data_IF_144289718971
#
_entry.id   IF_144289718971
#
_cell.length_a   1.000
_cell.length_b   1.000
_cell.length_c   1.000
_cell.angle_alpha   90.00
_cell.angle_beta   90.00
_cell.angle_gamma   90.00
#
_symmetry.space_group_name_H-M   'P 1'
#
loop_
_entity.id
_entity.type
_entity.pdbx_description
1 polymer ?
#
# COMPACT_ATOMS: atom_id res chain seq x y z
N UNK A 1 -5.79 14.59 3.71
CA UNK A 1 -6.32 16.26 3.83
C UNK A 1 -7.28 15.86 4.16
N UNK A 2 -8.73 14.98 3.94
CA UNK A 2 -10.05 15.19 4.77
C UNK A 2 -10.54 15.51 5.81
N UNK A 3 -9.57 14.63 6.61
CA UNK A 3 -9.09 14.22 8.10
C UNK A 3 -9.25 16.16 8.96
N UNK A 4 -8.61 16.93 8.35
CA UNK A 4 -7.98 18.13 9.14
C UNK A 4 -8.84 19.01 9.14
N UNK A 5 -9.94 19.12 7.82
CA UNK A 5 -11.51 19.66 7.57
C UNK A 5 -12.51 19.07 9.09
N UNK A 6 -12.67 17.97 8.93
CA UNK A 6 -13.59 17.63 9.91
C UNK A 6 -13.37 18.18 11.32
N UNK A 7 -11.66 17.89 11.59
CA UNK A 7 -11.57 18.30 12.97
C UNK A 7 -11.42 19.72 13.31
N UNK A 8 -11.26 20.70 12.40
CA UNK A 8 -11.94 22.42 13.00
C UNK A 8 -13.56 22.58 13.06
N UNK A 9 -13.77 21.43 12.46
CA UNK A 9 -15.95 21.71 12.95
C UNK A 9 -16.12 21.21 14.34
N UNK A 10 -15.77 20.03 14.60
CA UNK A 10 -15.81 19.59 16.17
C UNK A 10 -15.96 20.89 17.06
N UNK A 11 -14.77 21.62 17.51
CA UNK A 11 -14.83 22.94 18.29
C UNK A 11 -15.70 23.61 18.33
N UNK A 12 -16.28 24.33 17.03
CA UNK A 12 -17.23 25.04 16.24
C UNK A 12 -18.55 24.82 16.82
N UNK A 13 -18.67 23.26 16.45
CA UNK A 13 -20.15 22.48 16.76
C UNK A 13 -20.35 22.36 18.33
N UNK A 14 -19.15 22.29 19.27
CA UNK A 14 -19.13 22.09 20.45
C UNK A 14 -19.45 23.71 21.19
N UNK A 15 -18.88 24.56 20.77
CA UNK A 15 -19.29 26.00 21.18
C UNK A 15 -20.29 26.64 21.20
N UNK A 16 -21.11 26.20 19.66
CA UNK A 16 -22.90 26.40 19.14
C UNK A 16 -23.33 25.75 20.47
N UNK A 17 -23.25 24.91 20.31
CA UNK A 17 -24.19 23.49 21.72
C UNK A 17 -23.89 24.38 23.13
N UNK A 18 -22.95 24.34 23.53
CA UNK A 18 -22.52 25.32 24.74
C UNK A 18 -23.26 26.45 25.23
N UNK A 19 -23.48 27.29 23.44
CA UNK A 19 -23.95 28.63 23.75
C UNK A 19 -25.32 28.55 23.80
N UNK A 20 -25.79 27.45 23.41
CA UNK A 20 -27.36 27.52 23.10
C UNK A 20 -28.11 26.63 24.27
N UNK A 21 -26.96 25.64 25.23
CA UNK A 21 -27.67 25.17 26.07
C UNK A 21 -27.63 26.33 27.61
N UNK A 22 -26.50 26.95 27.63
CA UNK A 22 -26.60 28.26 28.48
C UNK A 22 -27.74 28.78 28.49
N UNK A 23 -28.31 29.08 27.19
CA UNK A 23 -29.97 30.18 27.61
C UNK A 23 -31.13 29.19 27.77
N UNK A 24 -31.34 27.85 28.04
CA UNK A 24 -32.41 27.06 28.46
C UNK A 24 -33.81 27.79 28.34
N UNK A 25 -34.20 26.86 27.70
CA UNK A 25 -35.95 27.13 27.50
C UNK A 25 -36.30 25.43 27.57
N UNK A 26 -36.84 25.22 28.78
CA UNK A 26 -37.24 23.24 28.88
C UNK A 26 -37.64 22.73 27.60
N UNK A 27 -37.93 23.10 25.98
CA UNK A 27 -38.65 22.66 25.36
C UNK A 27 -37.93 22.37 24.34
N UNK A 28 -36.52 23.06 24.23
CA UNK A 28 -35.49 23.18 24.10
C UNK A 28 -34.22 21.69 23.78
N UNK A 29 -34.68 21.24 25.27
CA UNK A 29 -33.85 19.85 25.24
C UNK A 29 -34.21 18.95 24.32
N UNK A 30 -35.38 18.70 24.41
CA UNK A 30 -35.88 17.45 23.60
C UNK A 30 -35.47 17.53 21.99
N UNK A 31 -35.10 18.91 21.68
CA UNK A 31 -34.65 19.18 20.14
C UNK A 31 -33.32 18.63 20.20
N UNK A 32 -32.39 19.26 21.30
CA UNK A 32 -30.90 18.80 21.10
C UNK A 32 -30.57 17.72 21.19
N UNK A 33 -31.11 16.61 22.15
CA UNK A 33 -30.63 15.12 22.40
C UNK A 33 -30.67 14.60 20.71
N UNK A 34 -31.25 14.72 19.54
CA UNK A 34 -30.81 13.98 18.53
C UNK A 34 -29.50 14.42 18.15
N UNK A 35 -29.45 15.90 17.73
CA UNK A 35 -28.07 16.61 17.61
C UNK A 35 -26.72 16.03 18.73
N UNK A 36 -26.83 15.86 19.67
CA UNK A 36 -26.18 15.38 20.45
C UNK A 36 -25.57 13.88 20.04
N UNK A 37 -26.73 12.69 19.95
CA UNK A 37 -26.60 11.86 19.44
C UNK A 37 -26.24 11.45 18.25
N UNK A 38 -26.29 12.37 16.84
CA UNK A 38 -25.70 12.70 16.17
C UNK A 38 -23.95 12.60 16.16
N UNK A 39 -23.32 13.55 16.86
CA UNK A 39 -22.41 13.88 17.38
C UNK A 39 -21.75 13.10 18.24
N UNK A 40 -22.25 12.00 18.89
CA UNK A 40 -21.55 11.22 19.45
C UNK A 40 -21.34 9.82 18.60
N UNK A 41 -21.97 9.49 17.36
CA UNK A 41 -22.04 8.68 16.52
C UNK A 41 -20.86 9.01 15.10
N UNK A 42 -20.79 10.44 15.25
CA UNK A 42 -19.62 10.59 14.30
C UNK A 42 -18.28 10.83 15.14
N UNK A 43 -17.84 11.49 16.67
CA UNK A 43 -17.01 10.91 17.58
C UNK A 43 -16.78 9.09 16.88
N UNK A 44 -17.76 8.60 17.53
CA UNK A 44 -17.04 7.25 17.47
C UNK A 44 -17.00 6.92 16.02
N UNK A 45 -17.43 6.83 15.01
CA UNK A 45 -17.11 6.65 13.78
C UNK A 45 -15.91 7.09 13.32
N UNK A 46 -15.25 8.74 13.89
CA UNK A 46 -14.41 9.05 13.26
C UNK A 46 -12.71 8.21 14.14
N UNK A 47 -13.64 7.92 15.40
CA UNK A 47 -12.71 7.14 16.42
C UNK A 47 -12.28 5.88 15.41
N UNK A 48 -13.45 4.93 14.89
CA UNK A 48 -13.00 3.43 14.59
C UNK A 48 -12.32 4.19 13.31
N UNK A 49 -12.37 4.74 12.59
CA UNK A 49 -11.53 4.97 11.47
C UNK A 49 -10.60 5.55 11.92
N UNK A 50 -9.69 6.40 12.32
CA UNK A 50 -8.29 6.63 12.78
C UNK A 50 -7.88 5.57 13.73
N UNK A 51 -8.54 4.80 14.58
CA UNK A 51 -7.98 3.34 14.84
C UNK A 51 -7.85 2.36 13.78
N UNK A 52 -8.41 2.26 12.63
CA UNK A 52 -8.38 1.70 11.87
C UNK A 52 -7.20 2.23 10.57
N UNK A 53 -6.91 3.29 10.22
CA UNK A 53 -5.87 3.77 9.64
C UNK A 53 -4.91 3.56 10.39
N UNK A 54 -4.81 3.47 11.82
CA UNK A 54 -3.28 2.64 12.75
C UNK A 54 -3.35 1.97 12.48
N UNK A 55 -4.05 0.63 12.28
CA UNK A 55 -4.03 -0.69 12.61
C UNK A 55 -3.68 -1.13 10.97
N UNK A 56 -3.60 -0.36 9.99
CA UNK A 56 -3.55 -0.28 8.48
C UNK A 56 -1.93 -0.47 8.61
N UNK A 57 -1.13 -1.78 8.82
CA UNK A 57 -0.30 -1.95 8.79
C UNK A 57 -0.11 -1.47 6.86
N UNK A 58 1.30 -1.03 6.15
CA UNK A 58 1.49 -1.02 5.00
C UNK A 58 0.95 -2.79 4.35
N UNK A 59 0.85 -2.69 3.36
CA UNK A 59 0.21 -3.76 2.90
C UNK A 59 1.63 -4.56 3.02
N UNK A 60 1.88 -5.78 3.64
CA UNK A 60 2.91 -6.78 3.13
C UNK A 60 3.72 -6.60 2.15
N UNK A 61 2.82 -6.39 1.03
CA UNK A 61 3.94 -6.46 -0.48
C UNK A 61 3.32 -5.30 -0.71
N UNK A 62 4.37 -4.41 -1.65
CA UNK A 62 4.44 -3.23 -2.59
C UNK A 62 4.58 -3.63 -3.46
N UNK A 63 4.00 -3.72 -4.55
CA UNK A 63 3.33 -4.76 -6.16
C UNK A 63 3.93 -4.00 -6.93
N UNK A 64 4.05 -2.44 -6.85
CA UNK A 64 4.35 -1.43 -7.67
C UNK A 64 5.62 -0.47 -6.86
N UNK A 65 6.87 -1.19 -6.37
CA UNK A 65 8.19 -0.67 -5.58
C UNK A 65 8.80 0.25 -6.55
N UNK A 66 9.31 1.62 -6.44
CA UNK A 66 10.05 2.09 -7.16
C UNK A 66 11.71 1.25 -7.31
N UNK A 67 12.18 1.21 -8.43
CA UNK A 67 13.58 0.64 -8.03
C UNK A 67 14.43 1.26 -9.08
N UNK A 68 15.90 1.24 -9.04
CA UNK A 68 16.68 1.97 -9.96
C UNK A 68 17.65 0.42 -10.47
N UNK A 69 18.39 0.79 -11.58
CA UNK A 69 18.88 -0.32 -11.87
C UNK A 69 20.00 -1.04 -10.96
N UNK A 70 20.85 -0.56 -10.09
CA UNK A 70 21.63 -0.71 -9.11
C UNK A 70 21.17 -2.07 -7.97
N UNK A 71 19.93 -1.35 -7.46
CA UNK A 71 19.06 -1.65 -6.88
C UNK A 71 18.55 -3.70 -6.67
N UNK A 72 18.38 -3.75 -8.29
CA UNK A 72 18.04 -5.11 -8.63
C UNK A 72 19.46 -6.39 -9.08
N UNK A 73 19.98 -5.32 -9.13
CA UNK A 73 21.45 -6.00 -9.74
C UNK A 73 22.06 -7.15 -8.33
N UNK A 74 22.71 -7.92 -8.84
CA UNK A 74 23.03 -9.70 -8.49
C UNK A 74 22.32 -11.03 -8.80
N UNK A 75 22.35 -11.71 -7.92
CA UNK A 75 22.16 -13.20 -7.79
C UNK A 75 20.64 -13.16 -7.06
N UNK A 76 20.06 -13.76 -7.86
CA UNK A 76 18.91 -14.08 -7.21
C UNK A 76 18.18 -15.50 -7.56
N UNK A 77 17.93 -16.06 -6.25
CA UNK A 77 17.31 -17.69 -5.85
C UNK A 77 16.00 -17.73 -5.84
N UNK A 78 15.26 -19.54 -6.75
CA UNK A 78 14.59 -19.46 -6.31
C UNK A 78 14.31 -21.27 -6.87
N UNK A 79 13.17 -21.62 -6.29
CA UNK A 79 13.42 -23.25 -6.42
C UNK A 79 13.31 -23.54 -8.09
N UNK A 80 13.33 -22.76 -8.78
CA UNK A 80 13.58 -22.85 -10.35
C UNK A 80 14.27 -22.68 -10.63
N UNK A 81 15.91 -22.05 -10.18
CA UNK A 81 17.29 -22.39 -10.33
C UNK A 81 17.67 -20.61 -9.74
N UNK A 82 18.89 -20.59 -10.35
CA UNK A 82 19.68 -18.95 -10.31
C UNK A 82 19.81 -17.72 -11.18
N UNK A 83 19.32 -16.96 -11.32
CA UNK A 83 19.09 -15.55 -12.14
C UNK A 83 20.37 -14.42 -11.68
N UNK A 84 20.92 -14.22 -12.35
CA UNK A 84 22.13 -13.12 -12.03
C UNK A 84 21.51 -12.19 -13.15
N UNK A 85 21.52 -10.73 -12.55
CA UNK A 85 21.24 -9.79 -13.20
C UNK A 85 22.72 -8.82 -12.69
N UNK A 86 23.07 -8.28 -13.95
CA UNK A 86 24.07 -7.17 -13.66
C UNK A 86 24.15 -5.94 -13.91
N UNK A 87 25.02 -5.03 -13.57
CA UNK A 87 25.33 -3.67 -13.71
C UNK A 87 25.06 -2.81 -14.91
N UNK A 88 25.50 -3.97 -16.25
CA UNK A 88 25.70 -3.61 -17.01
C UNK A 88 24.05 -3.34 -17.80
N UNK A 89 23.16 -4.46 -17.44
CA UNK A 89 21.92 -5.03 -17.96
C UNK A 89 21.63 -6.08 -18.45
N UNK A 90 23.44 -6.91 -18.49
CA UNK A 90 23.13 -8.54 -18.80
C UNK A 90 22.34 -9.32 -17.87
N UNK A 91 21.74 -10.33 -18.09
CA UNK A 91 21.01 -11.25 -17.33
C UNK A 91 21.65 -12.81 -17.33
N UNK A 92 22.17 -13.35 -16.89
CA UNK A 92 22.47 -15.51 -16.72
C UNK A 92 21.15 -16.13 -16.01
N UNK A 93 20.60 -16.84 -16.67
CA UNK A 93 19.65 -17.63 -15.63
C UNK A 93 19.93 -19.41 -16.50
N UNK A 94 20.52 -19.82 -15.69
CA UNK A 94 20.54 -21.10 -16.28
C UNK A 94 21.74 -21.09 -18.05
N UNK A 95 21.13 -21.73 -18.71
CA UNK A 95 22.22 -21.86 -19.81
C UNK A 95 21.94 -20.64 -20.84
N UNK A 96 20.25 -19.82 -20.67
CA UNK A 96 20.35 -18.15 -21.08
C UNK A 96 21.14 -17.18 -21.21
N UNK A 97 21.11 -16.31 -21.52
CA UNK A 97 22.02 -15.04 -21.26
C UNK A 97 21.35 -13.87 -22.46
N UNK A 98 21.10 -12.90 -21.94
CA UNK A 98 20.56 -11.96 -22.71
C UNK A 98 20.46 -10.16 -21.71
N UNK A 99 19.71 -9.59 -22.60
CA UNK A 99 19.69 -8.02 -21.79
C UNK A 99 18.13 -8.14 -20.93
N UNK A 100 18.35 -7.22 -20.01
CA UNK A 100 17.60 -6.64 -19.10
C UNK A 100 17.22 -5.10 -18.89
N UNK A 101 15.64 -4.59 -18.92
CA UNK A 101 15.63 -3.19 -18.60
C UNK A 101 14.41 -2.98 -17.64
N UNK A 102 14.57 -2.08 -16.81
CA UNK A 102 13.61 -1.11 -16.02
C UNK A 102 12.16 -0.96 -17.15
N UNK A 103 11.13 -1.77 -17.00
CA UNK A 103 10.25 -1.08 -17.32
C UNK A 103 9.43 -0.11 -17.00
N UNK A 104 9.20 1.32 -17.10
CA UNK A 104 8.00 2.01 -16.87
C UNK A 104 6.78 2.12 -16.93
N UNK A 105 5.86 0.41 -16.59
CA UNK A 105 4.66 0.53 -16.92
C UNK A 105 3.95 0.45 -15.52
N UNK A 106 2.85 1.24 -15.30
CA UNK A 106 2.41 0.70 -14.11
C UNK A 106 2.14 -0.03 -13.05
N UNK A 107 2.87 -1.39 -13.59
CA UNK A 107 3.30 -2.11 -12.52
C UNK A 107 4.97 -2.39 -12.88
N UNK A 108 5.79 -2.36 -11.94
CA UNK A 108 7.02 -2.06 -11.25
C UNK A 108 7.27 -3.85 -12.29
N UNK A 109 7.92 -3.73 -13.27
CA UNK A 109 8.22 -4.52 -14.12
C UNK A 109 8.96 -4.93 -14.55
N UNK A 110 10.05 -5.91 -15.18
CA UNK A 110 11.75 -5.92 -15.09
C UNK A 110 11.35 -6.86 -16.89
N UNK A 111 11.95 -6.02 -17.72
CA UNK A 111 12.08 -6.95 -19.18
C UNK A 111 13.14 -7.96 -18.94
N UNK A 112 12.92 -9.59 -19.23
CA UNK A 112 14.03 -10.22 -19.53
C UNK A 112 14.37 -10.61 -20.97
N UNK A 113 15.05 -10.58 -21.80
CA UNK A 113 14.75 -10.79 -22.96
C UNK A 113 13.87 -10.11 -23.62
N UNK A 114 12.79 -11.04 -24.50
CA UNK A 114 10.93 -10.63 -24.46
C UNK A 114 10.00 -11.00 -23.45
N UNK A 115 10.69 -11.60 -21.99
CA UNK A 115 9.61 -11.60 -21.00
C UNK A 115 8.94 -10.40 -20.16
N UNK A 116 8.39 -10.24 -19.77
CA UNK A 116 8.26 -9.02 -18.42
C UNK A 116 7.56 -9.57 -17.45
N UNK A 117 9.02 -9.85 -16.15
CA UNK A 117 8.71 -10.10 -15.41
C UNK A 117 8.48 -9.15 -13.85
N UNK A 118 7.75 -9.85 -13.37
CA UNK A 118 6.98 -8.66 -11.55
C UNK A 118 7.72 -8.72 -10.70
N UNK A 119 8.24 -7.15 -10.46
CA UNK A 119 8.97 -6.88 -8.83
C UNK A 119 8.14 -6.41 -8.20
N UNK A 120 8.27 -7.13 -6.95
CA UNK A 120 7.61 -6.34 -5.62
C UNK A 120 8.25 -6.45 -4.48
N UNK A 121 7.80 -6.08 -3.74
CA UNK A 121 8.72 -5.79 -2.03
C UNK A 121 7.74 -6.72 -1.53
N UNK A 122 8.06 -7.23 -0.45
CA UNK A 122 7.60 -8.00 0.45
C UNK A 122 8.56 -7.79 1.80
N UNK A 123 8.05 -7.47 3.21
CA UNK A 123 9.00 -6.79 4.01
C UNK A 123 10.48 -6.36 4.10
N UNK A 124 10.21 -5.29 3.66
CA UNK A 124 11.30 -4.66 2.63
C UNK A 124 12.41 -5.17 1.76
N UNK A 125 12.15 -6.24 1.28
CA UNK A 125 13.10 -6.91 0.38
C UNK A 125 12.69 -7.18 -1.14
N UNK A 126 13.23 -7.09 -2.28
CA UNK A 126 12.82 -7.29 -3.63
C UNK A 126 12.33 -8.68 -3.50
N UNK A 127 11.54 -8.80 -4.63
CA UNK A 127 11.37 -10.56 -5.11
C UNK A 127 10.52 -9.89 -6.25
N UNK A 128 10.84 -10.92 -7.72
CA UNK A 128 10.86 -11.25 -8.78
C UNK A 128 10.07 -12.68 -8.77
N UNK A 129 9.02 -12.19 -9.53
CA UNK A 129 8.10 -13.39 -10.67
C UNK A 129 8.53 -13.30 -12.06
N UNK A 130 8.10 -14.70 -12.68
CA UNK A 130 7.81 -14.31 -13.67
C UNK A 130 6.58 -14.30 -14.08
N UNK A 131 6.55 -13.97 -15.58
CA UNK A 131 5.25 -13.48 -16.43
C UNK A 131 4.20 -14.87 -16.23
N UNK A 132 4.61 -16.10 -16.56
CA UNK A 132 3.15 -17.10 -15.96
C UNK A 132 2.93 -17.19 -14.13
N UNK A 133 3.59 -16.38 -13.28
CA UNK A 133 3.46 -16.55 -12.30
C UNK A 133 2.74 -14.78 -11.72
N UNK A 134 2.83 -14.07 -12.50
CA UNK A 134 2.33 -12.62 -12.21
C UNK A 134 0.97 -12.65 -13.06
N UNK A 135 -0.47 -13.06 -12.49
CA UNK A 135 -1.26 -12.74 -13.27
C UNK A 135 -1.89 -11.00 -12.87
N UNK A 136 -2.64 -10.53 -13.73
CA UNK A 136 -3.08 -9.30 -13.64
C UNK A 136 -3.19 -8.77 -12.33
N UNK A 137 -3.93 -9.87 -11.76
CA UNK A 137 -4.07 -9.56 -9.87
C UNK A 137 -3.49 -10.35 -9.17
N UNK A 138 -2.89 -9.41 -8.34
CA UNK A 138 -1.79 -9.74 -7.42
C UNK A 138 -2.12 -11.01 -6.48
N UNK A 139 -3.21 -10.98 -6.18
CA UNK A 139 -3.77 -11.79 -5.50
C UNK A 139 -3.78 -13.18 -5.88
N UNK A 140 -3.54 -13.31 -6.88
CA UNK A 140 -3.35 -14.72 -7.46
C UNK A 140 -1.86 -15.41 -7.60
N UNK A 141 -1.28 -13.85 -7.42
CA UNK A 141 0.43 -14.86 -7.22
C UNK A 141 1.14 -15.80 -6.72
N UNK A 142 1.50 -16.58 -7.59
CA UNK A 142 2.38 -17.59 -7.06
C UNK A 142 4.00 -17.36 -6.15
N UNK A 143 3.74 -16.45 -5.10
CA UNK A 143 4.64 -16.38 -4.11
C UNK A 143 6.22 -17.16 -3.56
N UNK A 144 5.33 -18.19 -4.13
CA UNK A 144 6.09 -19.81 -3.24
C UNK A 144 7.18 -19.68 -4.30
N UNK A 145 7.23 -19.17 -5.61
CA UNK A 145 8.03 -19.42 -7.03
C UNK A 145 8.54 -18.32 -7.00
N UNK A 146 8.39 -17.01 -6.07
CA UNK A 146 9.42 -15.95 -6.68
C UNK A 146 11.05 -16.06 -6.16
N UNK A 147 11.94 -15.40 -6.96
CA UNK A 147 13.03 -15.21 -6.83
C UNK A 147 13.55 -14.10 -5.69
N UNK A 148 14.42 -14.59 -4.33
CA UNK A 148 14.95 -13.81 -3.70
C UNK A 148 16.46 -13.34 -3.82
N UNK A 149 16.45 -12.03 -3.64
CA UNK A 149 18.30 -12.12 -3.23
C UNK A 149 18.81 -13.05 -2.77
N UNK A 150 20.14 -13.30 -3.23
CA UNK A 150 20.68 -13.80 -2.67
C UNK A 150 21.08 -13.10 -1.78
N UNK A 151 21.92 -12.99 -0.35
CA UNK A 151 22.38 -12.40 0.61
C UNK A 151 24.28 -12.42 0.44
#
# INVERSE_FOLDING_TARGET
MLCLIAFLWLPVMLVTAIVTFGRGTKGQVRKLVPLLVIMVIQAVLLLAAWRETRRWKSPIYDYSPEFGLGELTGTWDSRRGTLVLNADGSFEYGNAQGHWDPMASYAATLRIGQEAWCVYRRDGQFHLLRPEDCEWDADNWNYSRAFTRRR
#
